data_IF_280047202449
#
_entry.id   IF_280047202449
#
_cell.length_a   1.000
_cell.length_b   1.000
_cell.length_c   1.000
_cell.angle_alpha   90.00
_cell.angle_beta   90.00
_cell.angle_gamma   90.00
#
_symmetry.space_group_name_H-M   'P 1'
#
loop_
_entity.id
_entity.type
_entity.pdbx_description
1 polymer ?
#
# COMPACT_ATOMS: atom_id res chain seq x y z
N UNK A 1 -20.20 1.86 0.69
CA UNK A 1 -19.02 2.23 -0.45
C UNK A 1 -18.93 1.42 -1.35
N UNK A 2 -18.21 1.52 -2.43
CA UNK A 2 -17.69 1.05 -3.59
C UNK A 2 -16.65 0.21 -3.92
N UNK A 3 -15.94 0.52 -2.72
CA UNK A 3 -14.71 -0.45 -2.47
C UNK A 3 -15.46 -1.85 -2.41
N UNK A 4 -15.94 -1.66 -1.07
CA UNK A 4 -16.68 -3.32 -0.45
C UNK A 4 -17.17 -4.01 -1.90
N UNK A 5 -17.30 -3.80 -3.26
CA UNK A 5 -18.39 -4.67 -4.07
C UNK A 5 -16.68 -5.12 -4.81
N UNK A 6 -15.66 -4.80 -4.39
CA UNK A 6 -14.58 -5.40 -5.23
C UNK A 6 -13.93 -6.59 -3.67
N UNK A 7 -13.19 -7.77 -4.87
CA UNK A 7 -12.37 -8.42 -3.97
C UNK A 7 -10.96 -7.81 -3.33
N UNK A 8 -10.95 -7.65 -4.77
CA UNK A 8 -9.13 -6.65 -4.34
C UNK A 8 -9.40 -5.22 -4.79
N UNK A 9 -8.56 -4.51 -4.22
CA UNK A 9 -8.56 -3.13 -5.09
C UNK A 9 -7.63 -2.47 -5.02
N UNK A 10 -6.79 -1.08 -5.74
CA UNK A 10 -6.03 -0.34 -6.00
C UNK A 10 -6.10 0.73 -5.64
N UNK A 11 -5.82 1.89 -4.15
CA UNK A 11 -6.24 2.77 -3.96
C UNK A 11 -5.00 3.39 -3.84
N UNK A 12 -5.22 4.61 -5.18
CA UNK A 12 -3.89 5.09 -5.91
C UNK A 12 -4.29 6.55 -4.93
N UNK A 13 -3.45 7.86 -4.46
CA UNK A 13 -2.98 9.09 -3.82
C UNK A 13 -2.27 10.06 -4.42
N UNK A 14 -2.21 11.07 -4.46
CA UNK A 14 -1.72 11.83 -4.54
C UNK A 14 -1.71 13.29 -4.66
N UNK A 15 -0.84 13.86 -3.51
CA UNK A 15 -0.62 15.27 -2.95
C UNK A 15 -1.63 15.15 -1.75
N UNK A 16 -2.57 16.31 -2.09
CA UNK A 16 -3.63 16.55 -1.37
C UNK A 16 -5.01 15.57 -1.29
N UNK A 17 -5.02 14.69 -2.01
CA UNK A 17 -5.72 13.18 -2.17
C UNK A 17 -5.30 12.23 -1.28
N UNK A 18 -4.28 12.08 -0.60
CA UNK A 18 -3.90 11.42 0.41
C UNK A 18 -4.78 11.37 1.49
N UNK A 19 -5.83 12.73 2.33
CA UNK A 19 -6.44 12.52 3.36
C UNK A 19 -7.39 11.93 3.15
N UNK A 20 -8.13 11.59 1.99
CA UNK A 20 -9.48 10.96 1.83
C UNK A 20 -9.20 9.77 2.05
N UNK A 21 -7.79 9.23 1.22
CA UNK A 21 -7.41 7.52 0.80
C UNK A 21 -7.33 6.99 1.92
N UNK A 22 -6.24 7.91 3.26
CA UNK A 22 -5.99 7.65 4.54
C UNK A 22 -7.40 7.04 5.29
N UNK A 23 -8.17 8.07 5.11
CA UNK A 23 -9.34 7.43 6.31
C UNK A 23 -9.83 6.54 5.37
N UNK A 24 -10.30 6.19 4.20
CA UNK A 24 -10.35 4.38 3.33
C UNK A 24 -9.70 3.67 4.11
N UNK A 25 -8.67 3.87 4.09
CA UNK A 25 -7.21 3.15 4.39
C UNK A 25 -7.65 2.50 5.76
N UNK A 26 -7.61 3.15 6.73
CA UNK A 26 -7.53 3.29 8.22
C UNK A 26 -9.00 2.68 8.16
N UNK A 27 -10.20 2.94 7.17
CA UNK A 27 -11.59 2.63 7.54
C UNK A 27 -12.04 0.75 7.36
N UNK A 28 -10.76 0.74 6.41
CA UNK A 28 -10.70 -0.90 5.59
C UNK A 28 -9.94 -2.04 6.63
N UNK A 29 -8.59 -1.33 7.05
CA UNK A 29 -7.89 -2.27 8.47
C UNK A 29 -8.37 -2.08 9.78
N UNK A 30 -8.85 -0.79 10.55
CA UNK A 30 -8.71 -0.96 11.73
C UNK A 30 -10.35 -0.91 11.83
N UNK A 31 -11.22 -1.18 11.32
CA UNK A 31 -12.60 -1.43 11.02
C UNK A 31 -13.41 -2.87 10.47
N UNK A 32 -13.29 -2.73 9.26
CA UNK A 32 -13.68 -3.48 8.15
C UNK A 32 -12.78 -5.33 8.17
N UNK A 33 -12.15 -5.09 8.29
CA UNK A 33 -10.74 -6.14 8.55
C UNK A 33 -11.07 -6.66 9.67
N UNK A 34 -11.21 -5.86 10.80
CA UNK A 34 -11.89 -6.12 12.38
C UNK A 34 -12.62 -6.66 12.76
N UNK A 35 -13.57 -6.30 12.00
CA UNK A 35 -15.11 -6.42 12.48
C UNK A 35 -15.83 -7.94 11.60
N UNK A 36 -15.07 -8.51 10.64
CA UNK A 36 -15.96 -9.67 9.72
C UNK A 36 -14.55 -10.46 9.22
N UNK A 37 -14.27 -11.77 9.44
CA UNK A 37 -13.45 -12.67 8.66
C UNK A 37 -13.64 -12.77 6.76
N UNK A 38 -15.15 -12.67 6.97
CA UNK A 38 -14.93 -12.39 5.04
C UNK A 38 -15.14 -11.01 4.66
N UNK A 39 -14.77 -9.67 5.44
CA UNK A 39 -14.48 -8.78 4.86
C UNK A 39 -14.08 -8.44 3.41
N UNK A 40 -14.59 -7.92 2.63
CA UNK A 40 -14.41 -7.46 1.78
C UNK A 40 -13.53 -5.99 1.55
N UNK A 41 -12.89 -5.60 0.92
CA UNK A 41 -12.13 -6.40 0.10
C UNK A 41 -10.59 -6.98 1.11
N UNK A 42 -10.29 -8.28 0.39
CA UNK A 42 -9.49 -9.15 0.82
C UNK A 42 -8.19 -8.92 0.93
N UNK A 43 -7.93 -7.67 -0.29
CA UNK A 43 -5.83 -7.40 -0.84
C UNK A 43 -6.20 -5.96 -1.55
N UNK A 44 -5.82 -5.17 -0.53
CA UNK A 44 -5.87 -4.14 -0.70
C UNK A 44 -3.94 -3.22 -1.29
N UNK A 45 -4.25 -2.89 -2.03
CA UNK A 45 -2.96 -2.14 -2.60
C UNK A 45 -3.50 -0.75 -2.46
N UNK A 46 -2.10 -0.09 -1.85
CA UNK A 46 -2.26 1.78 -1.54
C UNK A 46 -0.76 1.94 -2.29
N UNK A 47 -1.22 2.97 -2.43
CA UNK A 47 -0.17 4.07 -3.88
C UNK A 47 0.07 5.28 -3.27
N UNK A 48 0.63 5.60 -2.45
CA UNK A 48 0.93 6.51 -2.28
C UNK A 48 1.97 7.62 -3.15
N UNK A 49 1.92 9.04 -3.88
CA UNK A 49 2.84 9.67 -4.52
C UNK A 49 2.92 10.71 -3.95
N UNK A 50 3.97 11.36 -3.23
CA UNK A 50 4.38 12.48 -2.55
C UNK A 50 6.02 12.83 -3.26
N UNK A 51 5.79 14.45 -3.49
CA UNK A 51 7.22 14.89 -3.86
C UNK A 51 8.00 15.10 -2.37
N UNK A 52 9.47 14.77 -2.57
CA UNK A 52 10.62 14.67 -1.37
C UNK A 52 10.08 16.26 -1.17
N UNK A 53 10.21 17.29 -1.27
CA UNK A 53 9.90 18.48 -0.42
C UNK A 53 9.04 18.57 0.32
N UNK A 54 7.59 17.79 -0.18
CA UNK A 54 6.16 17.98 0.74
C UNK A 54 6.36 16.90 1.67
N UNK A 55 7.59 15.68 1.82
CA UNK A 55 7.53 14.98 2.78
C UNK A 55 7.17 15.17 4.04
N UNK A 56 7.74 16.43 4.51
CA UNK A 56 7.37 16.78 5.86
C UNK A 56 6.23 17.89 6.20
N UNK A 57 5.14 18.19 5.55
CA UNK A 57 4.11 18.52 5.32
C UNK A 57 3.30 17.18 5.94
N UNK A 58 3.57 16.20 5.50
CA UNK A 58 2.50 14.68 5.55
C UNK A 58 3.32 14.09 7.15
N UNK A 59 4.51 14.52 8.14
CA UNK A 59 4.42 13.90 8.98
C UNK A 59 3.17 12.80 9.55
N UNK A 60 2.08 13.48 9.89
CA UNK A 60 0.99 13.42 10.74
C UNK A 60 0.93 11.76 9.58
N UNK A 61 0.19 12.07 8.45
CA UNK A 61 0.14 10.22 7.64
C UNK A 61 1.37 9.51 8.09
N UNK A 62 2.85 9.31 8.33
CA UNK A 62 3.39 8.60 8.89
C UNK A 62 3.33 7.97 9.96
N UNK A 63 3.08 8.44 11.14
CA UNK A 63 2.24 7.79 12.35
C UNK A 63 1.13 7.47 11.84
N UNK A 64 0.32 7.66 10.86
CA UNK A 64 -1.04 6.82 10.91
C UNK A 64 -1.10 5.71 9.93
N UNK A 65 0.02 5.78 9.05
CA UNK A 65 0.53 4.96 8.14
C UNK A 65 0.74 3.43 8.76
N UNK A 66 2.17 3.83 10.45
CA UNK A 66 2.71 2.97 11.29
C UNK A 66 1.32 2.11 11.73
N UNK A 67 0.31 3.01 12.31
CA UNK A 67 -0.92 2.48 12.84
C UNK A 67 -1.49 1.81 12.24
N UNK A 68 -1.63 1.71 10.71
CA UNK A 68 -2.31 0.94 10.00
C UNK A 68 -1.45 -0.13 9.58
N UNK A 69 -0.03 -0.17 9.37
CA UNK A 69 0.48 -1.66 9.33
C UNK A 69 0.55 -2.50 10.52
N UNK A 70 0.76 -1.63 11.28
CA UNK A 70 -0.19 -2.63 12.69
C UNK A 70 -1.32 -3.77 12.44
N UNK A 71 -2.39 -2.88 12.31
CA UNK A 71 -3.56 -3.27 11.99
C UNK A 71 -3.51 -3.89 11.16
N UNK A 72 -2.65 -3.59 9.68
CA UNK A 72 -2.56 -5.12 8.59
C UNK A 72 -1.98 -6.46 9.31
N UNK A 73 -1.05 -6.50 10.17
CA UNK A 73 0.14 -7.60 10.57
C UNK A 73 -0.56 -8.11 11.59
N UNK A 74 -2.03 -7.40 12.53
CA UNK A 74 -2.79 -8.31 13.52
C UNK A 74 -3.24 -8.82 12.67
N UNK A 75 -4.53 -7.97 12.19
CA UNK A 75 -5.72 -8.87 11.16
C UNK A 75 -5.26 -9.95 10.03
N UNK A 76 -4.18 -10.20 9.56
CA UNK A 76 -3.21 -11.39 8.88
C UNK A 76 -2.48 -12.43 9.94
N UNK A 77 -2.77 -12.14 11.12
CA UNK A 77 -2.15 -12.80 12.29
C UNK A 77 -3.43 -13.70 12.83
N UNK A 78 -4.53 -12.68 12.92
CA UNK A 78 -6.03 -13.27 13.23
C UNK A 78 -6.70 -14.17 12.37
N UNK A 79 -6.81 -13.35 11.26
CA UNK A 79 -7.73 -13.82 10.45
C UNK A 79 -7.01 -14.54 8.78
N UNK A 80 -5.72 -14.59 8.90
CA UNK A 80 -4.91 -14.75 7.64
C UNK A 80 -5.13 -16.40 7.70
N UNK A 81 -4.80 -17.24 8.49
CA UNK A 81 -5.13 -18.79 7.87
C UNK A 81 -6.80 -18.96 7.92
N UNK A 82 -7.79 -18.39 8.33
CA UNK A 82 -9.19 -18.97 8.08
C UNK A 82 -9.94 -17.98 7.16
N UNK A 83 -9.25 -16.87 6.50
CA UNK A 83 -9.73 -16.33 4.94
C UNK A 83 -9.48 -16.95 3.86
N UNK A 84 -10.30 -17.18 3.19
CA UNK A 84 -9.88 -17.99 1.97
C UNK A 84 -10.56 -16.92 0.59
N UNK A 85 -10.13 -15.70 0.63
CA UNK A 85 -8.56 -16.23 0.34
C UNK A 85 -8.09 -15.39 1.53
N UNK A 86 -6.59 -15.41 1.31
CA UNK A 86 -5.96 -14.90 2.22
C UNK A 86 -5.71 -13.33 2.15
N UNK A 87 -5.78 -12.91 3.38
CA UNK A 87 -5.75 -10.98 3.01
C UNK A 87 -4.30 -10.80 2.71
N UNK A 88 -4.21 -9.23 2.14
CA UNK A 88 -3.30 -9.05 1.50
C UNK A 88 -3.48 -7.75 1.33
N UNK A 89 -1.92 -6.86 2.48
CA UNK A 89 -2.66 -5.40 1.91
C UNK A 89 -0.32 -5.45 1.54
N UNK A 90 -0.05 -4.61 0.65
CA UNK A 90 0.87 -3.43 0.22
C UNK A 90 1.04 -1.81 0.09
N UNK A 91 1.61 -1.48 0.93
CA UNK A 91 1.60 -0.07 0.80
C UNK A 91 2.76 0.15 0.26
N UNK A 92 2.39 0.96 -1.01
CA UNK A 92 3.76 1.61 -1.87
C UNK A 92 3.35 3.07 -2.14
N UNK A 93 5.02 3.63 -1.21
CA UNK A 93 4.90 4.78 -0.97
C UNK A 93 6.01 5.25 -2.01
N UNK A 94 5.73 6.12 -3.17
CA UNK A 94 6.80 7.08 -4.65
C UNK A 94 6.68 8.10 -4.34
N UNK A 95 8.36 8.36 -3.91
CA UNK A 95 9.09 9.63 -3.25
C UNK A 95 9.48 10.16 -4.90
N UNK A 96 9.08 11.39 -5.64
CA UNK A 96 9.13 11.88 -6.80
C UNK A 96 9.87 12.99 -6.04
N UNK A 97 11.04 13.27 -6.99
CA UNK A 97 12.07 14.56 -6.80
C UNK A 97 12.58 14.63 -5.77
N UNK A 98 12.73 13.45 -5.32
CA UNK A 98 14.20 12.32 -4.46
C UNK A 98 15.73 12.72 -4.69
N UNK A 99 16.43 13.00 -4.23
CA UNK A 99 17.75 12.95 -4.44
C UNK A 99 18.31 11.83 -5.23
N UNK A 100 19.32 11.83 -5.98
CA UNK A 100 19.66 10.29 -6.54
C UNK A 100 20.05 9.46 -5.68
N UNK A 101 19.41 8.28 -5.96
CA UNK A 101 19.99 6.78 -4.83
C UNK A 101 21.32 6.70 -5.00
N UNK A 102 22.50 7.34 -5.57
CA UNK A 102 23.40 7.82 -5.65
C UNK A 102 24.31 8.65 -4.47
N UNK A 103 23.48 9.37 -3.45
CA UNK A 103 24.06 9.81 -2.33
C UNK A 103 24.38 8.63 -1.60
N UNK A 104 25.84 8.66 -0.71
CA UNK A 104 26.23 7.65 0.54
C UNK A 104 24.89 8.04 1.71
N UNK A 105 23.89 8.90 1.67
CA UNK A 105 23.01 8.97 2.72
C UNK A 105 21.43 8.30 2.59
N UNK A 106 21.38 7.67 1.64
CA UNK A 106 20.33 6.57 1.19
C UNK A 106 19.79 5.64 2.52
N UNK A 107 19.00 5.78 3.19
CA UNK A 107 18.50 5.27 4.36
C UNK A 107 18.15 3.76 4.20
N UNK A 108 18.77 2.83 4.89
CA UNK A 108 17.67 1.50 4.92
C UNK A 108 16.46 1.24 5.37
N UNK A 109 15.81 0.55 5.07
CA UNK A 109 14.44 -0.14 5.44
C UNK A 109 14.64 -0.41 6.93
N UNK A 110 13.73 0.07 7.88
CA UNK A 110 13.70 0.66 9.12
C UNK A 110 13.61 -0.61 9.88
N UNK A 111 13.81 -0.82 10.93
CA UNK A 111 14.15 -2.80 11.14
C UNK A 111 13.08 -2.98 12.27
N UNK A 112 11.59 -4.01 12.44
CA UNK A 112 10.75 -3.78 12.85
C UNK A 112 11.28 -4.11 14.91
N UNK A 113 10.01 -2.82 15.33
CA UNK A 113 10.48 -3.01 16.85
C UNK A 113 9.14 -3.75 17.45
N UNK A 114 8.66 -3.92 18.64
CA UNK A 114 7.79 -4.51 19.50
C UNK A 114 6.73 -3.25 19.84
N UNK A 115 5.30 -3.97 19.14
CA UNK A 115 4.91 -2.63 19.22
C UNK A 115 3.77 -2.76 20.62
N UNK A 116 3.41 -1.14 21.01
CA UNK A 116 2.47 -0.77 21.91
C UNK A 116 1.09 -1.23 21.64
N UNK A 117 0.23 -1.94 21.47
CA UNK A 117 -0.67 -2.35 20.92
C UNK A 117 -1.89 -2.05 21.71
N UNK A 118 -2.99 -1.36 21.90
CA UNK A 118 -4.10 -0.96 22.66
C UNK A 118 -5.38 -1.64 22.25
N UNK A 119 -5.60 -2.28 23.19
CA UNK A 119 -7.67 -3.01 22.81
C UNK A 119 -7.21 -4.18 22.47
N UNK A 120 -8.68 -4.40 21.52
CA UNK A 120 -8.74 -6.01 21.57
C UNK A 120 -7.51 -6.38 20.32
N UNK A 121 -6.54 -6.45 20.61
CA UNK A 121 -5.36 -6.96 20.00
C UNK A 121 -4.51 -6.78 20.79
N UNK A 122 -4.47 -6.87 22.02
CA UNK A 122 -3.64 -6.69 23.26
C UNK A 122 -3.49 -8.13 23.44
N UNK A 123 -4.37 -9.16 23.12
CA UNK A 123 -4.51 -10.79 23.47
C UNK A 123 -3.73 -11.62 22.44
N UNK A 124 -3.87 -10.77 21.55
CA UNK A 124 -3.12 -11.50 20.35
C UNK A 124 -1.71 -10.74 19.63
N UNK A 125 -1.29 -10.25 20.87
CA UNK A 125 -0.21 -8.73 20.60
C UNK A 125 1.26 -9.40 20.99
N UNK A 126 1.09 -10.52 21.41
CA UNK A 126 1.97 -10.80 22.50
C UNK A 126 3.61 -11.12 21.56
N UNK A 127 3.65 -10.57 20.30
CA UNK A 127 4.62 -10.55 19.18
C UNK A 127 4.32 -10.55 18.02
N UNK A 128 3.41 -9.20 17.68
CA UNK A 128 3.27 -8.47 16.51
C UNK A 128 4.40 -7.31 16.70
N UNK A 129 5.35 -6.98 15.59
CA UNK A 129 6.35 -5.80 15.47
C UNK A 129 5.70 -5.04 14.97
N UNK A 130 5.63 -4.03 15.11
CA UNK A 130 5.63 -2.36 14.60
C UNK A 130 6.88 -2.09 13.36
N UNK A 131 7.01 -2.41 12.08
CA UNK A 131 8.06 -2.41 11.12
C UNK A 131 8.88 -0.99 11.55
N UNK A 132 8.10 0.21 11.64
CA UNK A 132 8.87 1.37 11.68
C UNK A 132 7.72 2.40 12.62
N UNK A 133 8.35 3.27 13.12
CA UNK A 133 7.50 4.49 13.87
C UNK A 133 7.38 5.72 12.64
N UNK A 134 6.28 6.57 12.67
CA UNK A 134 6.54 8.10 11.86
C UNK A 134 7.70 8.56 11.50
N UNK A 135 8.49 8.39 12.61
CA UNK A 135 9.77 9.86 12.32
C UNK A 135 11.08 8.71 11.30
N UNK A 136 10.73 7.52 11.62
CA UNK A 136 11.67 6.33 11.10
C UNK A 136 11.12 5.97 9.70
N UNK A 137 9.86 6.36 9.49
CA UNK A 137 9.02 6.22 7.93
C UNK A 137 9.39 7.28 7.35
N UNK A 138 9.32 8.36 7.94
CA UNK A 138 9.44 10.07 7.26
C UNK A 138 10.89 10.26 6.79
N UNK A 139 11.81 9.92 7.74
CA UNK A 139 13.55 9.82 7.44
C UNK A 139 13.95 9.12 6.49
N UNK A 140 13.01 7.77 6.29
CA UNK A 140 13.18 6.73 5.27
C UNK A 140 12.97 7.42 3.28
N UNK A 141 11.39 8.09 3.50
CA UNK A 141 11.12 8.76 2.59
C UNK A 141 12.04 10.03 2.29
N UNK A 142 12.53 10.63 2.97
CA UNK A 142 13.54 11.96 2.71
C UNK A 142 14.79 10.89 1.88
N UNK A 143 14.82 9.60 1.83
CA UNK A 143 16.17 8.84 1.12
C UNK A 143 15.64 7.76 0.43
N UNK A 144 14.91 8.01 -0.37
CA UNK A 144 14.43 6.44 -0.58
C UNK A 144 15.75 5.72 -2.05
N UNK A 145 16.21 4.78 -1.46
CA UNK A 145 17.42 4.26 -2.36
C UNK A 145 17.08 3.32 -3.57
N UNK A 146 15.34 2.73 -3.47
CA UNK A 146 15.26 1.75 -4.83
C UNK A 146 14.65 2.53 -5.51
N UNK A 147 14.89 2.16 -6.87
CA UNK A 147 14.37 3.12 -8.02
C UNK A 147 13.24 2.53 -8.42
N UNK A 148 11.92 3.34 -9.38
CA UNK A 148 10.52 2.46 -9.73
C UNK A 148 11.06 1.85 -11.05
N UNK A 149 12.20 2.27 -11.31
CA UNK A 149 12.30 1.37 -13.35
C UNK A 149 12.68 -0.16 -12.51
N UNK A 150 13.16 -0.76 -11.12
CA UNK A 150 13.83 -2.13 -10.70
C UNK A 150 12.33 -2.39 -10.41
N UNK A 151 11.02 -1.83 -9.98
CA UNK A 151 9.96 -2.19 -9.81
C UNK A 151 9.57 -3.61 -10.28
N UNK A 152 9.31 -3.45 -11.41
CA UNK A 152 8.91 -5.14 -12.38
C UNK A 152 9.71 -6.01 -11.80
N UNK A 153 11.40 -6.35 -11.27
CA UNK A 153 12.01 -7.20 -10.93
C UNK A 153 11.92 -7.53 -9.35
N UNK A 154 11.27 -6.55 -8.66
CA UNK A 154 11.38 -6.08 -7.40
C UNK A 154 10.09 -7.07 -6.50
N UNK A 155 8.91 -6.29 -7.47
CA UNK A 155 7.54 -6.92 -7.22
C UNK A 155 7.41 -8.70 -7.58
N UNK A 156 8.23 -9.52 -7.98
CA UNK A 156 8.61 -10.35 -8.28
C UNK A 156 8.96 -11.57 -7.61
N UNK A 157 9.89 -10.97 -6.46
CA UNK A 157 10.15 -11.45 -4.70
C UNK A 157 9.34 -11.44 -3.89
N UNK A 158 8.71 -12.01 -2.99
CA UNK A 158 8.23 -12.19 -2.20
C UNK A 158 8.12 -11.63 -1.01
N UNK A 159 7.01 -10.91 -0.74
CA UNK A 159 6.96 -9.64 0.78
C UNK A 159 7.76 -10.49 1.59
N UNK A 160 8.06 -9.83 2.71
CA UNK A 160 9.04 -9.86 3.53
C UNK A 160 10.86 -9.64 2.93
N UNK A 161 10.58 -10.01 2.18
CA UNK A 161 11.88 -10.08 1.09
C UNK A 161 13.21 -8.97 0.26
N UNK A 162 11.70 -7.98 -0.14
CA UNK A 162 12.36 -7.24 -1.19
C UNK A 162 13.71 -6.27 -0.36
N UNK A 163 14.30 -5.54 -1.11
CA UNK A 163 15.45 -4.59 -0.61
C UNK A 163 14.51 -3.61 0.16
N UNK A 164 13.47 -3.17 -0.35
CA UNK A 164 12.98 -1.30 -0.43
C UNK A 164 11.76 -1.46 0.78
N UNK A 165 11.70 -2.67 1.57
CA UNK A 165 10.12 -3.11 2.51
C UNK A 165 10.48 -3.00 3.70
N UNK A 166 9.81 -2.60 4.40
CA UNK A 166 9.17 -2.97 6.05
C UNK A 166 8.11 -2.87 5.92
N UNK A 167 8.18 -4.25 6.43
CA UNK A 167 6.30 -4.83 6.81
C UNK A 167 5.61 -4.90 5.61
N UNK A 168 4.45 -4.25 5.34
CA UNK A 168 3.59 -3.85 4.21
C UNK A 168 3.91 -3.21 3.55
N UNK A 169 4.76 -1.84 4.10
CA UNK A 169 4.78 -1.12 2.79
C UNK A 169 6.98 -0.96 2.51
N UNK A 170 6.71 -0.53 0.85
CA UNK A 170 7.21 -0.31 0.32
C UNK A 170 7.57 1.25 -0.05
N UNK A 171 8.71 1.73 0.18
CA UNK A 171 9.52 3.46 -0.08
C UNK A 171 10.35 3.02 -1.85
N UNK A 172 9.79 3.78 -2.92
CA UNK A 172 9.92 4.10 -3.77
C UNK A 172 10.60 5.49 -4.40
N UNK A 173 12.00 5.49 -4.69
CA UNK A 173 12.44 6.70 -5.70
C UNK A 173 12.19 7.09 -6.76
N UNK A 174 11.14 7.71 -7.37
CA UNK A 174 10.14 7.91 -9.00
C UNK A 174 9.32 8.00 -8.72
N UNK A 175 8.46 8.04 -9.84
CA UNK A 175 7.04 8.01 -10.48
C UNK A 175 6.66 6.38 -10.59
N UNK A 176 5.45 6.23 -9.69
CA UNK A 176 5.06 5.08 -10.14
C UNK A 176 5.01 4.25 -11.32
N UNK A 177 5.91 3.39 -11.68
CA UNK A 177 5.90 2.14 -13.25
C UNK A 177 4.21 1.28 -12.50
N UNK A 178 3.09 1.85 -13.46
CA UNK A 178 2.03 1.17 -13.08
C UNK A 178 1.96 -0.22 -13.90
N UNK A 179 2.69 -0.37 -14.86
CA UNK A 179 2.63 -1.64 -15.47
C UNK A 179 3.23 -2.20 -15.11
N UNK A 180 4.22 -2.09 -14.20
CA UNK A 180 4.86 -3.08 -13.52
C UNK A 180 4.07 -3.19 -12.07
N UNK A 181 3.09 -2.74 -11.41
CA UNK A 181 2.23 -2.80 -10.41
C UNK A 181 1.32 -3.40 -10.93
N UNK A 182 0.28 -2.96 -12.22
CA UNK A 182 -0.32 -3.74 -12.26
C UNK A 182 -0.43 -5.00 -13.15
N UNK A 183 0.89 -5.46 -13.65
CA UNK A 183 1.46 -6.76 -14.11
C UNK A 183 1.37 -7.88 -12.87
N UNK A 184 2.37 -7.02 -11.33
CA UNK A 184 1.81 -7.59 -10.28
C UNK A 184 0.52 -8.25 -9.74
N UNK A 185 -0.07 -6.96 -9.82
CA UNK A 185 -1.49 -7.32 -9.28
C UNK A 185 -2.50 -8.47 -9.95
N UNK A 186 -2.55 -8.34 -10.85
CA UNK A 186 -2.80 -9.08 -12.22
C UNK A 186 -2.36 -10.54 -12.24
N UNK A 187 -1.04 -10.65 -12.24
CA UNK A 187 -0.62 -12.23 -12.10
C UNK A 187 -1.01 -12.52 -10.63
N UNK A 188 -0.68 -12.13 -9.26
CA UNK A 188 -1.29 -12.49 -8.19
C UNK A 188 -2.61 -12.74 -7.91
N UNK A 189 -4.13 -12.17 -8.82
CA UNK A 189 -5.35 -12.12 -8.92
C UNK A 189 -5.77 -13.13 -9.85
N UNK A 190 -5.11 -13.00 -10.79
CA UNK A 190 -5.68 -13.75 -12.17
C UNK A 190 -6.23 -15.25 -12.14
N UNK A 191 -6.13 -16.07 -11.62
CA UNK A 191 -6.17 -17.41 -10.32
C UNK A 191 -7.74 -17.32 -10.03
N UNK A 192 -8.26 -16.59 -9.94
CA UNK A 192 -9.12 -15.84 -8.81
C UNK A 192 -10.27 -15.58 -9.47
N UNK A 193 -9.91 -14.96 -10.60
CA UNK A 193 -10.65 -13.95 -11.30
C UNK A 193 -11.64 -12.51 -11.33
N UNK A 194 -12.05 -12.01 -11.67
CA UNK A 194 -13.39 -11.56 -10.99
C UNK A 194 -12.86 -9.80 -11.59
N UNK A 195 -13.17 -9.19 -10.55
CA UNK A 195 -13.21 -7.41 -11.14
C UNK A 195 -11.74 -7.10 -9.89
N UNK A 196 -10.80 -5.95 -10.32
CA UNK A 196 -10.27 -5.23 -9.61
C UNK A 196 -10.87 -3.50 -9.33
N UNK A 197 -10.87 -2.97 -8.12
CA UNK A 197 -11.61 -1.56 -8.22
C UNK A 197 -10.08 -0.70 -8.10
N UNK A 198 -10.05 -0.06 -9.12
CA UNK A 198 -9.16 1.16 -9.19
C UNK A 198 -9.74 2.36 -8.93
N UNK A 199 -9.18 3.08 -7.45
CA UNK A 199 -9.72 4.42 -6.58
C UNK A 199 -8.66 4.90 -6.91
N UNK A 200 -9.02 6.46 -7.39
CA UNK A 200 -7.98 7.54 -7.51
C UNK A 200 -8.43 8.99 -6.95
N UNK A 201 -7.63 9.36 -6.03
CA UNK A 201 -7.88 10.59 -5.69
C UNK A 201 -6.41 11.51 -5.98
N UNK A 202 -6.13 12.20 -7.20
CA UNK A 202 -5.19 13.47 -7.33
C UNK A 202 -5.23 14.00 -8.58
N UNK A 203 -4.00 14.74 -9.43
CA UNK A 203 -3.86 15.16 -10.63
C UNK A 203 -4.94 14.25 -11.73
N UNK A 204 -5.38 14.93 -12.27
CA UNK A 204 -5.68 14.30 -13.75
C UNK A 204 -4.82 13.42 -14.68
N UNK A 205 -3.78 13.75 -14.67
CA UNK A 205 -2.58 12.72 -15.43
C UNK A 205 -2.33 11.33 -15.05
N UNK A 206 -2.61 11.36 -13.56
CA UNK A 206 -2.19 9.99 -13.13
C UNK A 206 -3.38 9.37 -13.12
N UNK A 207 -4.79 10.09 -13.31
CA UNK A 207 -5.94 9.20 -13.62
C UNK A 207 -6.13 8.77 -15.19
N UNK A 208 -5.28 9.54 -16.13
CA UNK A 208 -5.60 9.27 -17.47
C UNK A 208 -4.08 7.86 -17.18
N UNK A 209 -3.10 7.89 -16.79
CA UNK A 209 -2.25 6.78 -16.77
C UNK A 209 -2.98 5.43 -15.94
N UNK A 210 -3.65 5.74 -14.93
CA UNK A 210 -4.42 4.48 -14.37
C UNK A 210 -5.65 3.86 -15.63
N UNK A 211 -6.05 4.41 -16.46
CA UNK A 211 -7.02 4.26 -17.10
C UNK A 211 -6.15 3.75 -18.29
N UNK A 212 -5.46 4.09 -19.07
CA UNK A 212 -4.78 3.14 -20.06
C UNK A 212 -4.27 1.74 -19.13
N UNK A 213 -3.53 1.67 -17.74
CA UNK A 213 -3.04 0.21 -17.41
C UNK A 213 -4.40 -0.15 -16.86
N UNK A 214 -5.79 -0.04 -16.16
CA UNK A 214 -6.61 -0.80 -16.46
C UNK A 214 -7.68 -1.31 -17.75
N UNK A 215 -7.74 -0.62 -19.04
CA UNK A 215 -7.74 -1.14 -20.12
C UNK A 215 -6.55 -2.54 -20.44
N UNK A 216 -5.04 -2.12 -20.40
CA UNK A 216 -4.17 -2.56 -20.88
C UNK A 216 -4.18 -4.40 -20.26
N UNK A 217 -4.42 -4.26 -19.08
CA UNK A 217 -4.26 -5.50 -17.91
C UNK A 217 -5.73 -5.48 -17.52
N UNK A 218 -7.17 -5.94 -18.53
CA UNK A 218 -7.89 -6.28 -18.25
C UNK A 218 -7.77 -7.17 -19.43
N UNK A 219 -8.45 -8.61 -19.41
CA UNK A 219 -9.36 -9.27 -19.92
C UNK A 219 -10.30 -10.21 -19.11
N UNK A 220 -9.87 -11.15 -19.93
CA UNK A 220 -11.79 -12.09 -19.81
C UNK A 220 -11.63 -12.83 -18.69
N UNK A 221 -10.58 -13.36 -17.76
CA UNK A 221 -10.04 -13.61 -16.64
C UNK A 221 -10.18 -12.68 -15.27
N UNK A 222 -9.82 -11.57 -15.58
CA UNK A 222 -9.83 -10.63 -14.94
C UNK A 222 -9.41 -9.39 -15.16
N UNK A 223 -10.57 -8.23 -14.51
CA UNK A 223 -10.85 -6.65 -14.99
C UNK A 223 -10.80 -5.38 -14.09
N UNK A 224 -10.30 -4.36 -14.64
CA UNK A 224 -9.41 -3.66 -13.65
C UNK A 224 -10.45 -2.27 -13.75
N UNK A 225 -11.04 -1.90 -13.16
CA UNK A 225 -12.07 -0.92 -13.54
C UNK A 225 -11.96 0.51 -12.42
N UNK A 226 -11.53 0.73 -13.41
CA UNK A 226 -11.30 2.60 -12.45
C UNK A 226 -12.69 3.39 -12.57
N UNK A 227 -13.12 3.04 -10.93
CA UNK A 227 -13.80 4.31 -10.26
C UNK A 227 -13.35 5.82 -10.12
N UNK A 228 -14.27 6.42 -11.25
CA UNK A 228 -14.14 8.06 -11.02
C UNK A 228 -14.37 8.62 -9.45
N UNK A 229 -14.01 8.33 -8.30
CA UNK A 229 -14.81 8.95 -7.02
C UNK A 229 -13.80 9.90 -7.33
N UNK A 230 -14.31 11.08 -6.82
CA UNK A 230 -13.56 12.26 -6.10
C UNK A 230 -13.85 12.51 -4.92
N UNK A 231 -12.96 11.93 -4.16
CA UNK A 231 -13.01 11.80 -2.47
C UNK A 231 -14.06 12.97 -1.70
#
# INVERSE_FOLDING_TARGET
>A
MRYTEFGTVILAAAGIGLTPASSVLRSLLQYRWRCSENARPHSIYFCWLCACPEVPAFEWFTDELSDSEVAAAANEAVHGRRSDPPRNCELHLFITRAPSATDPKAVKPPQPKPAKIYGRYETVAGGINRPYTGPELLEWMKHPATKTDDMAGILTQPQGSRPNEAGHTCVWNGRPNWDALFSHVAQRHRAQGGKVGVFFCGAPAIGKDLRRNCNSHSDKDLRFVLMKESF
#
